data_IF_672473700878
#
_entry.id   IF_672473700878
#
_cell.length_a   1.000
_cell.length_b   1.000
_cell.length_c   1.000
_cell.angle_alpha   90.00
_cell.angle_beta   90.00
_cell.angle_gamma   90.00
#
_symmetry.space_group_name_H-M   'P 1'
#
loop_
_entity.id
_entity.type
_entity.pdbx_description
1 polymer ?
#
# COMPACT_ATOMS: atom_id res chain seq x y z
N UNK A 1 12.87 -61.01 -20.62
CA UNK A 1 12.21 -59.73 -20.47
C UNK A 1 12.88 -59.03 -21.41
N UNK A 2 12.35 -57.98 -22.04
CA UNK A 2 12.43 -57.08 -22.77
C UNK A 2 13.25 -55.40 -22.33
N UNK A 3 14.21 -55.49 -22.51
CA UNK A 3 14.92 -53.90 -22.10
C UNK A 3 14.25 -52.86 -23.29
N UNK A 4 13.05 -51.92 -22.93
CA UNK A 4 13.15 -50.85 -23.79
C UNK A 4 14.02 -49.80 -23.83
N UNK A 5 14.88 -49.05 -24.23
CA UNK A 5 15.49 -48.14 -24.66
C UNK A 5 14.98 -47.30 -25.07
N UNK A 6 14.20 -45.86 -24.55
CA UNK A 6 14.18 -44.76 -25.11
C UNK A 6 14.54 -44.01 -25.02
N UNK A 7 15.15 -43.57 -26.31
CA UNK A 7 15.99 -42.42 -26.97
C UNK A 7 14.73 -41.07 -26.96
N UNK A 8 15.00 -40.25 -26.23
CA UNK A 8 14.47 -38.83 -26.73
C UNK A 8 15.58 -38.01 -27.23
N UNK A 9 14.58 -37.82 -28.47
CA UNK A 9 15.34 -36.52 -29.64
C UNK A 9 14.10 -35.43 -29.33
N UNK A 10 14.83 -34.22 -28.85
CA UNK A 10 14.35 -33.21 -28.84
C UNK A 10 13.32 -32.37 -29.27
N UNK A 11 12.62 -31.15 -28.80
CA UNK A 11 12.27 -29.85 -29.28
C UNK A 11 12.59 -28.87 -28.28
N UNK A 12 13.62 -27.76 -28.15
CA UNK A 12 13.77 -26.86 -27.50
C UNK A 12 12.83 -25.60 -27.94
N UNK A 13 11.74 -25.50 -27.24
CA UNK A 13 11.27 -24.40 -27.19
C UNK A 13 12.13 -23.05 -27.21
N UNK A 14 12.49 -22.00 -28.04
CA UNK A 14 12.90 -21.11 -27.83
C UNK A 14 11.77 -20.18 -28.00
N UNK A 15 11.44 -19.90 -26.70
CA UNK A 15 10.65 -19.01 -26.78
C UNK A 15 11.29 -17.73 -27.39
N UNK A 16 10.66 -17.31 -28.28
CA UNK A 16 10.37 -16.01 -28.93
C UNK A 16 10.43 -14.91 -27.81
N UNK A 17 11.01 -14.02 -27.15
CA UNK A 17 11.38 -12.88 -26.61
C UNK A 17 10.55 -12.00 -28.03
N UNK A 18 9.40 -11.38 -27.45
CA UNK A 18 8.19 -10.66 -28.25
C UNK A 18 8.78 -9.51 -27.55
N UNK A 19 9.93 -8.85 -28.73
CA UNK A 19 10.08 -7.64 -28.54
C UNK A 19 9.06 -6.48 -28.71
N UNK A 20 8.30 -6.27 -27.77
CA UNK A 20 7.27 -5.07 -27.76
C UNK A 20 7.87 -4.36 -28.72
N UNK A 21 6.97 -3.83 -29.83
CA UNK A 21 7.12 -3.45 -30.67
C UNK A 21 6.78 -1.49 -30.26
N UNK A 22 7.96 -0.73 -30.23
CA UNK A 22 7.35 0.25 -29.88
C UNK A 22 6.51 1.54 -30.45
N UNK A 23 5.31 1.25 -30.55
CA UNK A 23 4.96 3.03 -30.98
C UNK A 23 5.70 4.16 -31.03
N UNK A 24 6.10 4.12 -32.36
CA UNK A 24 6.40 5.03 -32.89
C UNK A 24 5.61 5.97 -33.40
N UNK A 25 5.17 7.09 -32.56
CA UNK A 25 3.97 8.58 -33.11
C UNK A 25 5.15 8.76 -33.94
N UNK A 26 4.85 9.17 -35.33
CA UNK A 26 5.29 9.59 -36.56
C UNK A 26 5.73 11.40 -35.99
N UNK A 27 7.07 11.52 -35.86
CA UNK A 27 7.95 12.80 -35.54
C UNK A 27 8.58 12.76 -34.13
N UNK A 28 9.35 11.85 -33.94
CA UNK A 28 10.18 11.24 -32.44
C UNK A 28 11.38 10.86 -33.31
N UNK A 29 12.81 11.67 -33.48
CA UNK A 29 13.60 10.99 -33.89
C UNK A 29 14.42 9.49 -33.06
N UNK A 30 14.56 8.69 -33.53
CA UNK A 30 15.15 7.90 -32.59
C UNK A 30 16.63 7.97 -32.27
N UNK A 31 16.73 8.27 -31.04
CA UNK A 31 18.22 8.86 -30.38
C UNK A 31 18.49 7.58 -30.40
N UNK A 32 20.12 7.71 -30.70
CA UNK A 32 21.09 6.36 -30.70
C UNK A 32 21.16 6.47 -29.35
N UNK A 33 21.46 4.91 -28.96
CA UNK A 33 21.95 4.30 -27.72
C UNK A 33 23.39 5.26 -27.35
N UNK A 34 23.74 5.67 -28.09
CA UNK A 34 25.09 6.40 -27.61
C UNK A 34 24.94 7.97 -27.59
N UNK A 35 23.98 8.46 -28.35
CA UNK A 35 23.56 9.76 -27.96
C UNK A 35 22.43 10.14 -26.52
N UNK A 36 21.87 8.68 -26.05
CA UNK A 36 21.17 8.75 -24.43
C UNK A 36 22.60 8.51 -24.06
N UNK A 37 23.02 7.62 -23.90
CA UNK A 37 24.46 7.66 -23.07
C UNK A 37 25.50 9.07 -22.78
N UNK A 38 25.79 10.05 -24.06
CA UNK A 38 26.22 10.55 -23.90
C UNK A 38 25.30 11.82 -23.22
N UNK A 39 23.87 11.80 -23.39
CA UNK A 39 23.31 13.11 -23.19
C UNK A 39 22.89 12.53 -21.51
N UNK A 40 23.17 11.29 -20.89
CA UNK A 40 23.10 11.49 -19.34
C UNK A 40 24.69 12.02 -18.72
N UNK A 41 25.75 11.38 -19.47
CA UNK A 41 26.75 11.70 -18.96
C UNK A 41 27.34 13.16 -18.83
N UNK A 42 26.72 14.25 -19.68
CA UNK A 42 26.79 15.72 -19.39
C UNK A 42 25.77 16.30 -18.52
N UNK A 43 25.06 15.08 -17.91
CA UNK A 43 24.71 15.91 -16.07
C UNK A 43 25.55 15.58 -15.07
N UNK A 44 26.74 14.91 -15.65
CA UNK A 44 27.68 13.97 -14.23
C UNK A 44 28.31 14.85 -13.07
N UNK A 45 28.76 15.89 -13.32
CA UNK A 45 29.30 17.25 -12.84
C UNK A 45 28.11 18.10 -12.45
N UNK A 46 26.57 17.97 -12.37
CA UNK A 46 25.53 18.67 -12.20
C UNK A 46 24.88 17.62 -11.06
N UNK A 47 25.07 16.20 -11.46
CA UNK A 47 24.87 15.29 -10.15
C UNK A 47 25.79 15.37 -8.98
N UNK A 48 27.56 15.19 -9.48
CA UNK A 48 28.14 15.70 -8.39
C UNK A 48 27.98 16.69 -7.68
N UNK A 49 27.90 17.38 -8.14
CA UNK A 49 27.19 18.85 -7.38
C UNK A 49 26.03 18.63 -6.30
N UNK A 50 24.96 18.28 -6.38
CA UNK A 50 23.93 17.65 -5.80
C UNK A 50 24.15 16.87 -4.74
N UNK A 51 25.04 15.81 -5.05
CA UNK A 51 25.36 14.96 -3.71
C UNK A 51 25.99 15.45 -3.06
N UNK A 52 27.30 16.10 -3.22
CA UNK A 52 28.69 16.91 -2.76
C UNK A 52 27.32 17.76 -1.66
N UNK A 53 26.61 18.87 -2.30
CA UNK A 53 25.76 19.49 -1.40
C UNK A 53 24.83 18.75 -0.30
N UNK A 54 24.59 17.87 -0.78
CA UNK A 54 23.32 17.16 0.39
C UNK A 54 24.58 16.17 0.86
N UNK A 55 25.93 15.73 1.12
CA UNK A 55 26.23 14.91 1.83
C UNK A 55 27.05 15.11 2.50
N UNK A 56 28.22 16.42 1.97
CA UNK A 56 29.55 16.70 2.58
C UNK A 56 29.27 18.57 2.43
N UNK A 57 28.53 19.04 2.36
CA UNK A 57 28.29 20.79 1.92
C UNK A 57 27.08 20.68 2.46
N UNK A 58 26.95 22.56 2.69
CA UNK A 58 25.64 23.31 3.70
C UNK A 58 24.41 22.26 3.90
N UNK A 59 23.90 21.53 3.55
CA UNK A 59 22.88 20.52 3.04
C UNK A 59 22.48 19.85 3.95
N UNK A 60 24.01 19.02 4.52
CA UNK A 60 24.05 18.20 5.56
C UNK A 60 22.91 17.79 6.29
N UNK A 61 22.80 16.40 6.35
CA UNK A 61 21.65 16.40 7.21
C UNK A 61 20.07 16.82 7.52
N UNK A 62 20.27 17.97 6.21
CA UNK A 62 19.09 18.85 6.34
C UNK A 62 17.43 17.57 6.14
N UNK A 63 17.83 16.97 5.71
CA UNK A 63 16.39 15.61 5.26
C UNK A 63 16.33 15.10 6.30
N UNK A 64 17.31 14.51 7.31
CA UNK A 64 16.87 14.20 8.39
C UNK A 64 16.55 14.70 9.68
N UNK A 65 16.68 15.99 9.72
CA UNK A 65 16.53 17.11 10.40
C UNK A 65 14.91 17.31 10.10
N UNK A 66 14.53 17.89 8.96
CA UNK A 66 13.51 18.18 8.98
C UNK A 66 12.50 16.84 9.02
N UNK A 67 12.74 15.75 8.78
CA UNK A 67 12.09 14.44 8.87
C UNK A 67 11.57 14.40 10.63
N UNK A 68 12.91 14.86 11.34
CA UNK A 68 12.82 14.58 12.93
C UNK A 68 11.78 15.52 13.45
N UNK A 69 11.71 17.35 12.55
CA UNK A 69 10.77 17.90 13.17
C UNK A 69 9.77 17.60 13.11
N UNK A 70 9.39 17.29 11.84
CA UNK A 70 7.60 16.96 11.43
C UNK A 70 7.31 15.76 11.71
N UNK A 71 7.99 14.87 12.35
CA UNK A 71 7.84 13.41 12.95
C UNK A 71 7.37 13.73 14.45
N UNK A 72 8.63 14.55 14.84
CA UNK A 72 8.52 14.79 16.40
C UNK A 72 7.43 15.43 17.14
N UNK A 73 7.27 16.59 16.24
CA UNK A 73 6.28 17.81 16.10
C UNK A 73 5.11 17.86 15.91
N UNK A 74 4.51 17.01 15.19
CA UNK A 74 3.40 17.24 14.66
C UNK A 74 2.88 15.80 14.64
N UNK A 75 3.69 14.24 14.56
CA UNK A 75 3.10 13.30 14.69
C UNK A 75 2.49 12.70 13.67
N UNK A 76 1.17 11.76 13.80
CA UNK A 76 0.13 11.48 13.20
C UNK A 76 -0.60 12.78 12.29
N UNK A 77 -0.63 12.19 10.76
CA UNK A 77 -1.26 13.54 9.81
C UNK A 77 -2.49 12.93 8.63
N UNK A 78 -3.45 12.32 9.43
CA UNK A 78 -4.26 12.12 8.65
C UNK A 78 -5.23 12.86 7.81
N UNK A 79 -5.64 13.13 6.76
CA UNK A 79 -6.14 13.58 5.90
C UNK A 79 -7.67 14.33 6.54
N UNK A 80 -7.59 15.98 6.75
CA UNK A 80 -8.27 16.36 7.16
C UNK A 80 -8.33 16.99 8.83
N UNK A 81 -7.10 16.08 9.31
CA UNK A 81 -6.33 16.86 10.75
C UNK A 81 -6.17 17.96 10.80
N UNK A 82 -6.20 18.46 12.40
CA UNK A 82 -5.34 19.23 12.59
C UNK A 82 -3.46 19.29 12.21
N UNK A 83 -2.98 18.06 12.84
CA UNK A 83 -1.97 18.00 12.81
C UNK A 83 -1.34 17.83 10.91
N UNK A 84 -2.35 17.17 10.27
CA UNK A 84 -1.84 17.99 8.73
C UNK A 84 -2.20 19.07 8.12
N UNK A 85 -2.90 20.57 8.71
CA UNK A 85 -2.35 21.55 8.76
C UNK A 85 -1.29 22.07 9.32
N UNK A 86 -0.87 21.97 10.72
CA UNK A 86 0.26 21.88 10.54
C UNK A 86 1.66 21.44 10.21
N UNK A 87 1.43 20.02 9.70
CA UNK A 87 2.55 19.75 8.40
C UNK A 87 2.75 20.68 7.53
N UNK A 88 1.40 21.07 6.63
CA UNK A 88 1.27 21.81 5.68
C UNK A 88 2.21 23.45 5.84
N UNK A 89 1.73 23.67 7.30
CA UNK A 89 2.22 25.41 7.33
C UNK A 89 3.87 25.19 7.78
N UNK A 90 4.12 24.09 8.17
CA UNK A 90 6.28 23.62 8.28
C UNK A 90 6.62 23.45 6.88
N UNK A 91 5.57 22.60 6.05
CA UNK A 91 6.51 22.39 4.56
C UNK A 91 6.64 23.56 3.62
N UNK A 92 4.79 24.51 4.46
CA UNK A 92 5.00 26.01 3.08
C UNK A 92 6.83 26.81 3.45
N UNK A 93 6.77 27.07 4.75
CA UNK A 93 7.83 28.06 5.44
C UNK A 93 8.88 27.11 5.19
N UNK A 94 9.55 25.88 5.12
CA UNK A 94 10.65 25.21 4.49
C UNK A 94 10.82 26.00 3.37
N UNK A 95 9.43 25.62 2.99
CA UNK A 95 10.13 26.10 1.31
C UNK A 95 9.88 27.32 0.97
N UNK A 96 9.79 28.15 1.38
CA UNK A 96 10.13 29.54 1.84
C UNK A 96 11.14 30.45 1.62
N UNK A 97 11.41 29.37 3.13
CA UNK A 97 13.14 29.57 3.53
C UNK A 97 14.03 29.27 2.74
N UNK A 98 14.03 28.26 1.96
CA UNK A 98 15.11 27.51 1.01
C UNK A 98 15.04 28.49 -0.75
N UNK A 99 14.04 29.85 -0.42
CA UNK A 99 14.11 30.73 -1.57
C UNK A 99 13.76 30.06 -2.85
N UNK A 100 12.65 28.88 -2.79
CA UNK A 100 11.82 28.88 -4.26
C UNK A 100 11.26 29.60 -4.80
N UNK A 101 11.18 29.84 -5.71
CA UNK A 101 10.41 30.29 -6.73
C UNK A 101 9.20 29.59 -6.64
N UNK A 102 7.64 30.41 -6.63
CA UNK A 102 6.46 30.39 -6.51
C UNK A 102 5.68 29.26 -5.45
N UNK A 103 5.75 29.49 -4.54
CA UNK A 103 5.50 28.52 -3.18
C UNK A 103 4.63 29.02 -2.75
N UNK A 104 3.48 28.70 -3.21
CA UNK A 104 1.57 29.11 -2.54
C UNK A 104 1.41 27.50 -1.71
N UNK A 105 -0.03 27.61 -1.33
CA UNK A 105 -1.01 26.35 -1.00
C UNK A 105 -1.99 26.49 -2.40
N UNK A 106 -2.54 24.90 -2.45
CA UNK A 106 -3.95 25.02 -3.29
C UNK A 106 -4.55 24.46 -2.53
N UNK A 107 -5.85 24.89 -2.68
CA UNK A 107 -7.58 23.93 -2.00
C UNK A 107 -7.45 22.73 -2.46
N UNK A 108 -7.11 21.29 -1.54
CA UNK A 108 -8.17 20.70 -1.69
C UNK A 108 -9.29 20.24 -0.97
N UNK A 109 -10.36 19.33 -1.92
CA UNK A 109 -11.69 18.80 -0.86
C UNK A 109 -11.19 17.34 -0.67
N UNK A 110 -11.16 17.03 0.66
CA UNK A 110 -10.97 15.52 1.14
C UNK A 110 -12.32 15.12 1.71
N UNK A 111 -12.35 13.89 2.02
CA UNK A 111 -13.50 13.49 2.98
C UNK A 111 -12.51 13.13 4.32
N UNK A 112 -13.24 13.72 5.36
CA UNK A 112 -13.27 13.97 6.70
C UNK A 112 -13.79 12.29 7.38
N UNK A 113 -12.86 11.61 8.24
CA UNK A 113 -13.09 10.35 8.59
C UNK A 113 -12.37 10.32 9.97
N UNK A 114 -12.65 10.42 11.30
CA UNK A 114 -12.29 10.15 12.59
C UNK A 114 -12.32 8.83 12.85
N UNK A 115 -11.44 8.33 13.26
CA UNK A 115 -11.44 6.93 13.95
C UNK A 115 -12.15 7.35 15.47
N UNK A 116 -13.20 6.34 15.73
CA UNK A 116 -13.95 5.90 16.96
C UNK A 116 -13.03 5.17 17.78
N UNK A 117 -13.90 4.74 18.96
CA UNK A 117 -13.44 3.53 19.71
C UNK A 117 -13.59 2.46 18.93
N UNK A 118 -12.68 1.36 19.13
CA UNK A 118 -13.12 0.13 19.09
C UNK A 118 -12.41 -1.15 19.44
N UNK A 119 -13.02 -2.22 19.85
CA UNK A 119 -12.47 -3.22 20.59
C UNK A 119 -13.32 -4.89 20.02
N UNK A 120 -12.27 -5.79 20.27
CA UNK A 120 -13.08 -6.95 19.82
C UNK A 120 -12.75 -7.82 20.50
N UNK A 121 -13.54 -8.88 21.01
CA UNK A 121 -13.71 -10.24 22.35
C UNK A 121 -13.96 -11.16 21.42
N UNK A 122 -13.21 -12.39 21.31
CA UNK A 122 -13.42 -13.79 21.00
C UNK A 122 -14.49 -14.39 22.46
N UNK A 123 -15.20 -14.70 21.88
CA UNK A 123 -16.25 -14.99 23.92
C UNK A 123 -16.20 -16.78 23.33
N UNK A 124 -16.20 -17.49 22.72
CA UNK A 124 -15.74 -19.07 22.77
C UNK A 124 -14.60 -19.28 21.88
N UNK A 125 -13.94 -20.44 21.98
CA UNK A 125 -14.36 -21.64 22.97
C UNK A 125 -13.57 -20.49 24.43
N UNK A 126 -13.01 -19.13 23.85
CA UNK A 126 -12.02 -18.95 25.50
C UNK A 126 -12.45 -17.26 25.41
N UNK A 127 -12.91 -17.04 26.23
CA UNK A 127 -12.45 -15.08 26.31
C UNK A 127 -11.04 -14.96 26.09
N UNK A 128 -11.07 -14.18 25.15
CA UNK A 128 -9.78 -13.77 24.26
C UNK A 128 -9.62 -11.84 23.85
N UNK A 129 -9.09 -10.99 24.61
CA UNK A 129 -9.48 -10.11 24.15
C UNK A 129 -8.05 -9.39 22.67
N UNK A 130 -8.88 -9.15 21.94
CA UNK A 130 -8.44 -8.78 20.08
C UNK A 130 -7.68 -7.66 20.02
N UNK A 131 -6.42 -7.48 20.09
CA UNK A 131 -6.13 -6.49 19.09
C UNK A 131 -6.12 -6.19 17.59
N UNK A 132 -7.15 -5.22 17.59
CA UNK A 132 -8.14 -4.90 16.41
C UNK A 132 -8.25 -3.27 16.06
N UNK A 133 -8.06 -3.00 14.94
CA UNK A 133 -8.06 -1.56 14.37
C UNK A 133 -9.08 -1.14 13.34
N UNK A 134 -10.05 -0.55 13.40
CA UNK A 134 -10.87 -0.27 12.65
C UNK A 134 -10.46 0.26 10.89
N UNK A 135 -10.83 -0.23 10.21
CA UNK A 135 -9.93 0.15 8.65
C UNK A 135 -10.62 1.66 8.54
N UNK A 136 -9.29 2.12 7.23
CA UNK A 136 -9.86 3.64 6.79
C UNK A 136 -11.41 3.65 6.53
N UNK A 137 -12.61 4.72 6.71
CA UNK A 137 -13.65 4.60 6.33
C UNK A 137 -14.62 3.68 6.99
N UNK A 138 -14.17 2.49 7.70
CA UNK A 138 -14.94 1.94 8.77
C UNK A 138 -16.25 2.99 9.11
N UNK A 139 -17.95 2.29 9.23
CA UNK A 139 -18.84 2.68 9.60
C UNK A 139 -18.18 2.08 11.30
N UNK A 140 -18.89 3.27 12.03
CA UNK A 140 -18.92 2.56 13.42
C UNK A 140 -20.44 1.29 13.52
N UNK A 141 -20.28 0.17 14.34
CA UNK A 141 -20.81 -0.88 14.95
C UNK A 141 -22.21 0.09 15.56
N UNK A 142 -23.67 -0.53 15.83
CA UNK A 142 -25.00 -0.35 16.78
C UNK A 142 -24.09 0.42 18.05
N UNK A 143 -24.63 0.74 18.76
CA UNK A 143 -24.64 0.99 20.66
C UNK A 143 -24.66 -0.18 20.95
N UNK A 144 -25.06 -1.43 21.02
CA UNK A 144 -25.22 -2.29 21.46
C UNK A 144 -23.99 -3.31 21.18
N UNK A 145 -23.30 -3.00 20.13
CA UNK A 145 -22.25 -4.00 19.20
C UNK A 145 -22.78 -4.95 18.57
N UNK A 146 -21.87 -5.43 17.66
CA UNK A 146 -21.86 -6.57 17.38
C UNK A 146 -21.68 -8.00 17.97
N UNK A 147 -22.22 -9.05 17.99
CA UNK A 147 -22.28 -10.49 18.13
C UNK A 147 -23.01 -11.13 17.54
N UNK A 148 -21.50 -11.80 17.24
CA UNK A 148 -22.02 -12.83 15.89
C UNK A 148 -21.28 -14.38 15.96
N UNK A 149 -21.49 -15.12 15.14
CA UNK A 149 -20.53 -16.44 15.11
C UNK A 149 -19.52 -15.79 13.74
N UNK A 150 -18.17 -16.06 13.80
CA UNK A 150 -17.63 -16.56 12.51
C UNK A 150 -17.43 -17.50 11.91
N UNK A 151 -17.23 -16.50 10.86
CA UNK A 151 -17.00 -17.73 9.23
C UNK A 151 -15.63 -16.98 9.34
N UNK A 152 -14.52 -18.42 9.14
CA UNK A 152 -13.03 -18.05 8.87
C UNK A 152 -13.09 -18.77 7.25
N UNK A 153 -12.49 -17.33 6.22
CA UNK A 153 -12.12 -18.12 5.18
C UNK A 153 -10.60 -17.63 4.51
N UNK A 154 -10.23 -17.97 3.47
CA UNK A 154 -8.86 -17.74 3.24
C UNK A 154 -8.66 -17.24 2.25
N UNK A 155 -9.68 -17.16 1.19
CA UNK A 155 -9.90 -16.38 0.09
C UNK A 155 -11.78 -16.11 -0.75
N UNK A 156 -11.72 -14.81 -0.95
CA UNK A 156 -12.84 -14.11 -1.69
C UNK A 156 -13.62 -15.57 -2.72
N UNK A 157 -12.81 -16.59 -3.54
CA UNK A 157 -13.17 -17.33 -3.81
C UNK A 157 -13.87 -19.05 -3.08
N UNK A 158 -13.39 -18.64 -2.17
CA UNK A 158 -13.64 -19.91 -0.54
C UNK A 158 -14.95 -18.94 -0.14
N UNK A 159 -15.24 -17.57 0.17
CA UNK A 159 -16.24 -17.19 0.92
C UNK A 159 -17.68 -17.20 0.08
N UNK A 160 -17.38 -16.89 -1.72
CA UNK A 160 -18.50 -17.04 -2.95
C UNK A 160 -19.04 -18.60 -2.82
N UNK A 161 -17.70 -19.48 -2.48
CA UNK A 161 -18.36 -21.17 -2.19
C UNK A 161 -19.08 -21.25 -1.32
N UNK A 162 -19.02 -20.40 -0.16
CA UNK A 162 -19.36 -20.79 1.68
C UNK A 162 -20.33 -19.87 1.69
N UNK A 163 -21.35 -18.84 0.57
CA UNK A 163 -21.98 -17.99 0.94
C UNK A 163 -22.83 -17.74 1.60
N UNK A 164 -23.92 -19.64 1.89
CA UNK A 164 -24.95 -19.98 2.65
C UNK A 164 -24.49 -19.80 4.02
N UNK A 165 -23.40 -19.89 4.19
CA UNK A 165 -23.09 -20.20 5.54
C UNK A 165 -22.45 -18.63 5.92
N UNK A 166 -22.34 -18.26 5.42
CA UNK A 166 -21.63 -16.16 5.71
C UNK A 166 -22.62 -15.14 6.24
N UNK A 167 -24.03 -15.56 5.95
CA UNK A 167 -25.56 -14.45 6.34
C UNK A 167 -25.56 -14.37 8.29
N UNK A 168 -25.52 -13.59 8.49
CA UNK A 168 -25.41 -12.70 9.67
C UNK A 168 -24.03 -13.34 10.79
N UNK A 169 -23.20 -13.53 10.22
CA UNK A 169 -21.67 -13.88 10.84
C UNK A 169 -20.87 -12.99 10.43
N UNK A 170 -19.58 -12.76 11.65
CA UNK A 170 -18.58 -11.95 10.78
C UNK A 170 -17.90 -12.75 10.01
N UNK A 171 -17.42 -12.10 8.93
CA UNK A 171 -16.32 -12.78 8.07
C UNK A 171 -14.78 -12.47 8.38
N UNK A 172 -14.04 -13.62 8.84
CA UNK A 172 -12.74 -13.27 9.42
C UNK A 172 -11.81 -13.90 7.86
N UNK A 173 -11.24 -12.77 7.18
CA UNK A 173 -10.09 -13.20 6.13
C UNK A 173 -9.00 -13.21 6.96
N UNK A 174 -8.72 -15.06 6.80
CA UNK A 174 -7.01 -15.31 7.25
C UNK A 174 -6.62 -16.31 5.66
N UNK A 175 -6.62 -15.28 4.82
CA UNK A 175 -5.52 -15.20 4.23
C UNK A 175 -3.89 -15.07 3.97
N UNK A 176 -3.31 -16.32 3.39
CA UNK A 176 -1.80 -16.57 3.87
C UNK A 176 -0.94 -15.09 3.10
N UNK A 177 -0.18 -14.85 4.05
CA UNK A 177 0.46 -13.42 3.62
C UNK A 177 1.55 -14.11 2.84
N UNK A 178 1.43 -13.53 1.46
CA UNK A 178 2.60 -13.71 0.47
C UNK A 178 3.47 -12.18 0.19
N UNK A 179 2.69 -11.25 -0.11
CA UNK A 179 3.25 -10.13 -0.30
C UNK A 179 2.19 -8.85 -0.12
N UNK A 180 2.70 -7.68 0.02
CA UNK A 180 1.71 -6.27 0.55
C UNK A 180 0.65 -6.64 -0.78
N UNK A 181 0.72 -6.45 -2.27
CA UNK A 181 0.17 -6.61 -3.22
C UNK A 181 -1.19 -7.63 -3.27
N UNK A 182 -0.69 -8.96 -3.18
CA UNK A 182 -1.63 -9.50 -3.17
C UNK A 182 -2.53 -9.41 -1.56
N UNK A 183 -2.10 -9.61 -0.16
CA UNK A 183 -2.87 -9.45 0.51
C UNK A 183 -3.88 -8.09 0.47
N UNK A 184 -3.75 -6.77 0.02
CA UNK A 184 -4.22 -5.47 0.30
C UNK A 184 -5.46 -5.89 -0.38
N UNK A 185 -5.88 -6.56 -1.21
CA UNK A 185 -7.24 -6.56 -1.67
C UNK A 185 -8.20 -6.90 -0.74
N UNK A 186 -7.82 -7.84 0.41
CA UNK A 186 -8.71 -7.83 1.71
C UNK A 186 -9.34 -6.77 2.53
N UNK A 187 -7.82 -5.60 2.68
CA UNK A 187 -8.23 -4.15 3.23
C UNK A 187 -8.90 -3.64 2.43
N UNK A 188 -9.08 -3.46 0.95
CA UNK A 188 -9.54 -2.97 -0.13
C UNK A 188 -10.96 -3.10 0.02
N UNK A 189 -11.33 -4.76 -0.31
CA UNK A 189 -12.59 -4.95 -1.09
C UNK A 189 -13.38 -6.06 -0.30
N UNK A 190 -12.82 -6.30 1.54
CA UNK A 190 -12.71 -7.28 2.02
C UNK A 190 -14.61 -6.89 3.08
N UNK A 191 -14.57 -6.05 3.03
CA UNK A 191 -16.19 -5.27 3.94
C UNK A 191 -17.12 -5.62 2.76
N UNK A 192 -16.73 -5.06 1.72
CA UNK A 192 -18.01 -5.15 0.00
C UNK A 192 -18.17 -6.58 0.30
N UNK A 193 -16.80 -7.47 -0.10
CA UNK A 193 -17.63 -8.93 -0.37
C UNK A 193 -18.05 -9.67 0.64
N UNK A 194 -17.65 -9.30 2.04
CA UNK A 194 -18.37 -9.77 2.79
C UNK A 194 -19.97 -9.29 2.69
N UNK A 195 -20.33 -8.29 2.44
CA UNK A 195 -21.89 -7.85 2.40
C UNK A 195 -22.41 -8.14 1.47
N UNK A 196 -21.60 -8.97 0.03
CA UNK A 196 -22.15 -9.64 -0.60
C UNK A 196 -23.08 -10.34 -0.23
N UNK A 197 -22.42 -11.47 0.82
CA UNK A 197 -23.09 -12.44 1.20
C UNK A 197 -23.41 -12.53 2.51
N UNK A 198 -24.84 -11.28 2.73
CA UNK A 198 -25.01 -11.19 4.09
C UNK A 198 -23.93 -11.30 5.22
N UNK A 199 -23.02 -10.74 5.58
CA UNK A 199 -22.40 -11.08 6.81
C UNK A 199 -22.26 -9.34 7.39
N UNK A 200 -22.25 -9.40 8.64
CA UNK A 200 -22.54 -8.75 9.35
C UNK A 200 -21.36 -7.51 9.49
N UNK A 201 -20.27 -7.75 9.35
CA UNK A 201 -19.04 -7.76 9.47
C UNK A 201 -17.84 -8.32 8.40
N UNK A 202 -16.85 -7.48 8.25
CA UNK A 202 -15.62 -8.58 7.65
C UNK A 202 -14.13 -7.73 8.76
N UNK A 203 -13.59 -9.25 9.14
CA UNK A 203 -12.53 -8.85 9.74
C UNK A 203 -10.91 -9.20 8.74
N UNK A 204 -9.93 -8.79 8.94
CA UNK A 204 -8.94 -9.02 8.10
C UNK A 204 -8.04 -9.39 8.55
N UNK A 205 -7.09 -10.40 8.55
CA UNK A 205 -5.76 -10.41 8.76
C UNK A 205 -4.59 -9.20 8.24
N UNK A 206 -3.54 -8.44 8.96
CA UNK A 206 -3.13 -7.50 9.08
C UNK A 206 -2.63 -7.51 7.68
N UNK A 207 -1.95 -6.65 6.76
CA UNK A 207 -1.58 -6.79 5.87
C UNK A 207 -0.47 -6.74 5.90
N UNK A 208 0.38 -7.55 6.10
CA UNK A 208 1.82 -7.40 6.82
C UNK A 208 2.36 -8.91 6.83
N UNK A 209 3.66 -9.32 7.21
CA UNK A 209 4.30 -10.79 7.45
C UNK A 209 4.23 -11.21 8.84
N UNK A 210 4.63 -10.28 9.92
CA UNK A 210 4.35 -10.16 11.25
C UNK A 210 3.27 -8.85 11.86
N UNK A 211 2.47 -9.65 12.88
CA UNK A 211 1.76 -7.90 13.53
C UNK A 211 2.13 -8.05 14.85
N UNK A 212 2.33 -6.89 15.61
CA UNK A 212 3.23 -6.58 16.59
C UNK A 212 2.76 -6.52 18.08
N UNK A 213 1.47 -7.21 17.95
CA UNK A 213 0.06 -7.50 18.65
C UNK A 213 -0.05 -8.78 18.80
#
# INVERSE_FOLDING_TARGET
MKFHVFVFVGVVHFLSLSSGKAVYGNGVSQRTFQEIKEGIACYGDAAKAIINLAVYGKAQNRSYERLALLVDTVGPRLSGSKSLEKAIQIMHQNLQEDGLENVHLEPVKIPHWERGEGSAVMLEPRIHKMAVLGLGSSIGTPPEGITAEVLVVTSFDELRRRAPEARGKIVVYNQPYTNYSRAVQYRVQGAVEAAKVGALASLIRSVASFSIY
#
